data_IF_557387361934
#
_entry.id   IF_557387361934
#
_cell.length_a   1.000
_cell.length_b   1.000
_cell.length_c   1.000
_cell.angle_alpha   90.00
_cell.angle_beta   90.00
_cell.angle_gamma   90.00
#
_symmetry.space_group_name_H-M   'P 1'
#
loop_
_entity.id
_entity.type
_entity.pdbx_description
1 polymer ?
#
# COMPACT_ATOMS: atom_id res chain seq x y z
N UNK A 1 -8.83 -17.82 -3.55
CA UNK A 1 -9.43 -16.66 -3.39
C UNK A 1 -8.19 -15.95 -2.93
N UNK A 2 -7.20 -14.99 -3.93
CA UNK A 2 -6.59 -14.18 -3.09
C UNK A 2 -7.16 -12.59 -2.26
N UNK A 3 -7.07 -12.78 -1.05
CA UNK A 3 -7.40 -11.47 -0.26
C UNK A 3 -6.49 -10.41 -0.52
N UNK A 4 -6.59 -9.43 -1.27
CA UNK A 4 -5.92 -7.94 -1.80
C UNK A 4 -7.18 -7.26 -1.43
N UNK A 5 -6.48 -5.89 -0.85
CA UNK A 5 -7.19 -4.68 -0.21
C UNK A 5 -7.25 -3.56 -1.50
N UNK A 6 -7.96 -2.61 -1.89
CA UNK A 6 -7.86 -1.34 -2.44
C UNK A 6 -6.74 -0.51 -1.27
N UNK A 7 -6.29 0.06 -2.21
CA UNK A 7 -5.26 1.68 -1.84
C UNK A 7 -6.06 2.16 -0.86
N UNK A 8 -7.43 2.58 -1.29
CA UNK A 8 -8.35 3.51 -1.07
C UNK A 8 -8.90 2.95 0.42
N UNK A 9 -9.40 1.46 0.36
CA UNK A 9 -9.93 0.77 1.42
C UNK A 9 -9.08 0.83 2.59
N UNK A 10 -7.09 0.75 2.44
CA UNK A 10 -6.13 0.54 3.50
C UNK A 10 -6.07 2.16 3.88
N UNK A 11 -6.40 2.99 3.09
CA UNK A 11 -6.00 4.63 3.69
C UNK A 11 -7.41 4.94 4.49
N UNK A 12 -8.79 4.31 4.50
CA UNK A 12 -9.92 4.31 5.18
C UNK A 12 -9.19 3.62 6.80
N UNK A 13 -8.76 3.02 6.53
CA UNK A 13 -8.69 2.06 7.81
C UNK A 13 -9.44 0.78 7.73
N UNK A 14 -9.77 0.25 7.10
CA UNK A 14 -10.72 -0.51 6.70
C UNK A 14 -10.25 -1.87 7.44
N UNK A 15 -8.60 -2.09 7.42
CA UNK A 15 -8.00 -3.09 8.03
C UNK A 15 -7.48 -3.00 9.27
N UNK A 16 -7.55 -4.11 10.29
CA UNK A 16 -7.32 -4.04 11.16
C UNK A 16 -6.32 -3.47 11.88
N UNK A 17 -5.74 -2.76 13.11
CA UNK A 17 -3.88 -2.06 13.15
C UNK A 17 -3.18 -3.93 13.29
N UNK A 18 -2.14 -4.18 12.64
CA UNK A 18 -1.41 -5.01 13.07
C UNK A 18 -1.70 -6.43 11.87
N UNK A 19 -2.86 -6.06 11.21
CA UNK A 19 -3.06 -7.02 10.22
C UNK A 19 -2.09 -6.71 9.11
N UNK A 20 -1.59 -8.15 8.85
CA UNK A 20 -1.00 -7.95 7.42
C UNK A 20 -1.80 -8.07 6.35
N UNK A 21 -1.76 -7.05 5.26
CA UNK A 21 -2.26 -6.73 4.18
C UNK A 21 -1.77 -6.93 2.63
N UNK A 22 -2.03 -7.06 1.64
CA UNK A 22 -1.54 -7.15 0.20
C UNK A 22 -2.41 -6.37 -0.53
N UNK A 23 -1.86 -5.89 -1.59
CA UNK A 23 -2.63 -4.51 -2.32
C UNK A 23 -1.59 -5.30 -3.71
N UNK A 24 -2.18 -4.53 -4.81
CA UNK A 24 -2.06 -4.76 -5.61
C UNK A 24 -2.02 -3.71 -6.78
N UNK A 25 -0.82 -3.05 -7.52
CA UNK A 25 -0.98 -1.72 -8.49
C UNK A 25 0.32 -1.74 -8.89
N UNK A 26 0.58 -0.44 -9.52
CA UNK A 26 1.80 0.09 -10.29
C UNK A 26 2.70 0.85 -8.96
N UNK A 27 3.91 0.56 -9.31
CA UNK A 27 4.59 1.64 -8.37
C UNK A 27 5.40 2.48 -9.50
N UNK A 28 4.49 4.34 -8.02
CA UNK A 28 4.37 5.24 -9.01
C UNK A 28 6.31 6.29 -8.96
N UNK A 29 6.44 5.87 -7.44
CA UNK A 29 8.07 6.23 -7.15
C UNK A 29 8.60 5.54 -5.85
N UNK A 30 9.81 5.47 -6.07
CA UNK A 30 10.36 4.81 -4.90
C UNK A 30 11.26 5.88 -4.12
N UNK A 31 11.43 5.65 -2.74
CA UNK A 31 12.36 6.76 -2.08
C UNK A 31 13.01 6.24 -0.85
N UNK A 32 14.25 5.88 -1.12
CA UNK A 32 15.16 5.31 -0.24
C UNK A 32 15.92 6.43 0.70
N UNK A 33 15.77 5.95 2.05
CA UNK A 33 16.30 7.02 3.22
C UNK A 33 17.69 6.04 3.45
N UNK A 34 18.28 6.97 4.16
CA UNK A 34 19.43 7.07 5.25
C UNK A 34 19.82 5.59 6.22
N UNK A 35 18.04 5.66 6.65
CA UNK A 35 17.76 4.72 7.50
C UNK A 35 17.61 2.66 7.46
N UNK A 36 17.54 2.78 5.93
CA UNK A 36 17.47 1.17 5.36
C UNK A 36 16.19 0.93 5.31
N UNK A 37 15.25 1.82 5.42
CA UNK A 37 13.66 1.71 4.62
C UNK A 37 14.17 2.34 3.37
N UNK A 38 12.69 1.92 2.73
CA UNK A 38 12.09 2.78 1.64
C UNK A 38 10.61 3.08 1.41
N UNK A 39 10.53 3.94 1.10
CA UNK A 39 8.86 4.74 0.95
C UNK A 39 8.24 4.44 -0.34
N UNK A 40 7.69 3.34 -0.89
CA UNK A 40 6.87 3.12 -1.93
C UNK A 40 5.17 3.81 -1.76
N UNK A 41 5.71 4.61 -3.13
CA UNK A 41 4.26 4.96 -3.33
C UNK A 41 3.63 4.07 -4.48
N UNK A 42 2.23 3.11 -4.77
CA UNK A 42 1.81 2.53 -5.11
C UNK A 42 0.44 2.95 -5.29
N UNK A 43 -0.06 2.45 -6.35
CA UNK A 43 -1.33 3.31 -7.48
C UNK A 43 -1.85 2.13 -7.51
N UNK A 44 -3.35 1.87 -7.37
CA UNK A 44 -4.04 0.64 -7.72
C UNK A 44 -5.27 1.30 -8.39
N UNK A 45 -5.57 2.52 -8.78
CA UNK A 45 -7.04 2.97 -9.57
C UNK A 45 -7.87 2.97 -8.60
N UNK A 46 -7.44 3.14 -7.35
CA UNK A 46 -9.29 3.32 -5.88
C UNK A 46 -8.86 4.73 -5.61
N UNK A 47 -8.01 5.16 -5.52
CA UNK A 47 -7.82 6.65 -5.58
C UNK A 47 -6.55 7.60 -6.33
N UNK A 48 -6.46 8.73 -5.86
CA UNK A 48 -5.73 9.89 -6.56
C UNK A 48 -4.40 10.15 -5.42
#
# INVERSE_FOLDING_TARGET
>A
MSDFISVKSALAGEAATGARVSVRGWLRSKRDSRAGISFLAIHDGSCF
#
